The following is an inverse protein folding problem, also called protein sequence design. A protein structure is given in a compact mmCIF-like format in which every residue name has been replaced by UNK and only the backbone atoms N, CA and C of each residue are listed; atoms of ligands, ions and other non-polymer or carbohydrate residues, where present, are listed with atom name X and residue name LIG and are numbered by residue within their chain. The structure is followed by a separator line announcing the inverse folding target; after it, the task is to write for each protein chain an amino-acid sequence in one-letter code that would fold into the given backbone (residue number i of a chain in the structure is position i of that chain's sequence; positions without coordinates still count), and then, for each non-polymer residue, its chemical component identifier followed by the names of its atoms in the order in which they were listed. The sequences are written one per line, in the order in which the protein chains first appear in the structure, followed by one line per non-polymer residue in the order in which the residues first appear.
data_IF_913442724212
#
_entry.id   IF_913442724212
#
_cell.length_a   1.000
_cell.length_b   1.000
_cell.length_c   1.000
_cell.angle_alpha   90.00
_cell.angle_beta   90.00
_cell.angle_gamma   90.00
#
_symmetry.space_group_name_H-M   'P 1'
#
loop_
_entity.id
_entity.type
_entity.pdbx_description
1 polymer ?
#
# COMPACT_ATOMS: atom_id res chain seq x y z
N UNK A 1 -2.48 -8.23 20.79
CA UNK A 1 -2.45 -6.63 20.19
C UNK A 1 -1.97 -6.38 18.60
N UNK A 2 -0.68 -6.60 18.38
CA UNK A 2 -0.18 -6.65 17.01
C UNK A 2 -0.94 -7.14 15.79
N UNK A 3 -1.46 -8.53 15.57
CA UNK A 3 -2.16 -9.34 14.83
C UNK A 3 -3.23 -8.46 14.37
N UNK A 4 -4.45 -8.34 15.08
CA UNK A 4 -5.52 -8.03 14.82
C UNK A 4 -5.74 -6.68 14.62
N UNK A 5 -4.17 -5.48 15.10
CA UNK A 5 -4.29 -4.09 14.34
C UNK A 5 -3.92 -4.55 12.64
N UNK A 6 -3.08 -5.46 12.15
CA UNK A 6 -2.65 -5.37 11.32
C UNK A 6 -4.08 -5.79 10.44
N UNK A 7 -4.53 -7.30 10.66
CA UNK A 7 -5.96 -7.33 9.65
C UNK A 7 -6.50 -6.32 10.09
N UNK A 8 -6.83 -5.57 10.81
CA UNK A 8 -7.83 -4.20 10.71
C UNK A 8 -7.26 -3.13 9.80
N UNK A 9 -6.21 -3.02 10.02
CA UNK A 9 -5.20 -1.86 8.91
C UNK A 9 -6.21 -2.71 7.20
N UNK A 10 -5.52 -4.01 7.29
CA UNK A 10 -5.98 -4.42 6.03
C UNK A 10 -7.42 -4.55 5.62
N UNK A 11 -8.09 -4.40 6.38
CA UNK A 11 -9.32 -4.18 5.86
C UNK A 11 -9.86 -3.41 5.91
N UNK A 12 -9.19 -2.41 6.41
CA UNK A 12 -9.79 -1.02 6.41
C UNK A 12 -9.21 0.27 4.99
N UNK A 13 -7.77 -0.41 4.64
CA UNK A 13 -7.51 0.10 3.53
C UNK A 13 -7.82 -0.67 1.97
N UNK A 14 -8.64 -2.08 2.47
CA UNK A 14 -9.16 -2.81 1.10
C UNK A 14 -10.96 -1.93 1.01
N UNK A 15 -11.50 -1.80 2.06
CA UNK A 15 -12.78 -0.87 2.19
C UNK A 15 -12.81 0.07 1.41
N UNK A 16 -11.60 1.30 2.07
CA UNK A 16 -11.27 2.42 1.34
C UNK A 16 -10.97 2.13 -0.22
N UNK A 17 -9.93 1.29 -0.62
CA UNK A 17 -10.20 1.00 -2.18
C UNK A 17 -11.40 0.74 -3.09
N UNK A 18 -11.90 -0.28 -2.16
CA UNK A 18 -13.34 -0.89 -2.61
C UNK A 18 -14.13 0.36 -3.00
N UNK A 19 -14.50 0.80 -1.90
CA UNK A 19 -15.15 2.18 -1.99
C UNK A 19 -14.93 3.31 -2.83
N UNK A 20 -13.08 3.99 -3.15
CA UNK A 20 -13.28 4.52 -4.50
C UNK A 20 -12.87 4.12 -5.90
N UNK A 21 -12.83 2.52 -5.76
CA UNK A 21 -12.91 2.27 -7.22
C UNK A 21 -14.33 2.50 -8.17
N UNK A 22 -15.27 2.68 -7.44
CA UNK A 22 -16.93 3.18 -7.79
C UNK A 22 -17.01 4.01 -8.87
N UNK A 23 -16.21 4.97 -8.43
CA UNK A 23 -15.80 6.71 -8.85
C UNK A 23 -14.73 6.81 -9.81
N UNK A 24 -13.87 5.56 -10.21
CA UNK A 24 -12.95 5.77 -11.00
C UNK A 24 -13.00 5.21 -12.52
N UNK A 25 -12.54 5.75 -13.27
CA UNK A 25 -12.44 5.46 -14.95
C UNK A 25 -12.16 4.03 -15.09
N UNK A 26 -12.58 3.89 -16.23
CA UNK A 26 -11.71 2.28 -16.70
C UNK A 26 -10.46 2.42 -16.36
N UNK A 27 -9.48 1.22 -16.22
CA UNK A 27 -8.04 1.40 -16.02
C UNK A 27 -7.30 2.62 -15.77
N UNK A 28 -7.99 2.51 -14.55
CA UNK A 28 -7.17 3.74 -13.78
C UNK A 28 -5.83 2.99 -13.24
N UNK A 29 -5.11 4.26 -12.94
CA UNK A 29 -4.03 4.18 -12.24
C UNK A 29 -3.56 4.15 -10.72
N UNK A 30 -3.79 3.52 -9.75
CA UNK A 30 -3.56 3.70 -8.26
C UNK A 30 -1.73 3.43 -7.55
N UNK A 31 -0.98 4.61 -7.54
CA UNK A 31 -0.58 5.03 -6.25
C UNK A 31 -0.24 4.89 -4.89
N UNK A 32 0.06 4.00 -4.39
CA UNK A 32 0.36 3.97 -2.97
C UNK A 32 1.64 3.64 -2.47
N UNK A 33 1.73 5.00 -1.37
CA UNK A 33 3.22 5.21 -0.88
C UNK A 33 3.49 4.77 0.29
N UNK A 34 4.23 3.63 0.80
CA UNK A 34 4.21 3.23 2.26
C UNK A 34 5.20 2.44 2.70
N UNK A 35 5.85 2.05 3.68
CA UNK A 35 6.79 1.00 4.41
C UNK A 35 6.17 0.15 4.80
N UNK A 36 6.12 -1.26 4.10
CA UNK A 36 5.47 -2.71 3.96
C UNK A 36 6.26 -3.75 5.17
N UNK A 37 6.69 -3.03 5.95
CA UNK A 37 7.34 -3.65 6.87
C UNK A 37 6.80 -5.46 7.53
N UNK A 38 5.61 -5.70 6.85
CA UNK A 38 4.77 -7.03 6.99
C UNK A 38 4.31 -7.70 5.99
N UNK A 39 4.75 -7.00 5.21
CA UNK A 39 3.94 -7.59 3.48
C UNK A 39 2.56 -7.57 3.73
N UNK A 40 1.76 -6.28 3.75
CA UNK A 40 0.20 -6.42 4.38
C UNK A 40 0.00 -5.73 2.80
N UNK A 41 0.39 -5.57 1.91
CA UNK A 41 -0.31 -4.96 0.90
C UNK A 41 -0.50 -5.63 -0.18
N UNK A 42 0.11 -7.08 -0.69
CA UNK A 42 -0.19 -8.02 -1.45
C UNK A 42 -1.47 -8.53 -0.79
N UNK A 43 -1.82 -8.67 0.50
CA UNK A 43 -3.05 -9.22 0.84
C UNK A 43 -4.34 -8.02 0.88
N UNK A 44 -3.67 -6.58 1.30
CA UNK A 44 -4.81 -5.15 0.65
C UNK A 44 -5.10 -5.54 -0.82
N UNK A 45 -4.11 -5.81 -1.79
CA UNK A 45 -4.38 -6.08 -3.05
C UNK A 45 -5.42 -7.11 -3.74
N UNK A 46 -5.47 -8.13 -3.49
CA UNK A 46 -6.48 -9.40 -3.24
C UNK A 46 -7.71 -8.80 -2.94
N UNK A 47 -7.96 -8.49 -1.12
CA UNK A 47 -9.10 -8.13 -0.95
C UNK A 47 -9.80 -6.81 -1.62
N UNK A 48 -9.14 -6.30 -2.15
CA UNK A 48 -9.57 -5.12 -2.99
C UNK A 48 -10.24 -5.46 -4.58
N UNK A 49 -9.59 -6.68 -4.97
CA UNK A 49 -10.12 -7.28 -5.90
C UNK A 49 -8.84 -6.62 -7.05
N UNK A 50 -7.88 -6.09 -7.41
CA UNK A 50 -6.94 -5.21 -7.42
C UNK A 50 -5.15 -6.05 -7.93
N UNK A 51 -4.86 -5.26 -8.33
CA UNK A 51 -3.23 -6.10 -8.77
C UNK A 51 -2.05 -5.62 -8.66
N UNK A 52 -1.19 -5.68 -7.98
CA UNK A 52 0.12 -4.99 -7.94
C UNK A 52 1.20 -5.42 -9.29
N UNK A 53 1.31 -4.30 -10.43
CA UNK A 53 1.79 -4.81 -11.44
C UNK A 53 3.13 -4.05 -11.15
N UNK A 54 3.49 -3.24 -10.92
CA UNK A 54 5.02 -2.54 -10.41
C UNK A 54 5.09 -2.48 -9.16
N UNK A 55 6.74 -2.69 -8.61
CA UNK A 55 6.90 -1.91 -7.10
C UNK A 55 7.98 -1.11 -7.03
N UNK A 56 8.08 0.11 -6.78
CA UNK A 56 9.29 0.98 -6.77
C UNK A 56 9.58 1.19 -5.73
N UNK A 57 11.40 0.83 -5.18
CA UNK A 57 11.77 1.54 -3.64
C UNK A 57 12.13 2.52 -4.09
N UNK A 58 11.54 3.64 -3.42
CA UNK A 58 12.32 5.27 -3.05
C UNK A 58 13.28 5.39 -1.51
N UNK A 59 14.34 5.89 -1.88
CA UNK A 59 14.68 6.41 -0.43
C UNK A 59 14.67 7.19 0.14
N UNK A 60 14.54 7.58 1.58
CA UNK A 60 14.00 8.69 2.19
C UNK A 60 15.64 8.92 2.81
N UNK A 61 15.85 10.14 2.20
CA UNK A 61 17.17 11.02 2.72
C UNK A 61 16.54 12.15 4.08
N UNK A 62 15.87 12.76 3.38
CA UNK A 62 15.65 13.83 4.48
C UNK A 62 14.51 13.16 5.76
N UNK A 63 14.94 13.15 6.98
CA UNK A 63 15.00 12.77 8.56
C UNK A 63 15.11 13.58 9.17
N UNK A 64 13.71 13.68 9.95
CA UNK A 64 14.14 14.72 10.76
C UNK A 64 14.82 14.08 12.84
N UNK A 65 14.69 12.43 12.81
CA UNK A 65 15.02 11.94 13.43
C UNK A 65 17.05 11.69 13.17
N UNK A 66 17.30 11.16 14.40
CA UNK A 66 18.73 10.77 14.70
C UNK A 66 18.92 9.36 14.17
N UNK A 67 18.38 8.63 13.93
CA UNK A 67 18.77 7.45 13.36
C UNK A 67 18.91 7.06 11.29
N UNK A 68 19.96 6.63 11.57
CA UNK A 68 20.70 6.77 10.46
C UNK A 68 20.42 5.48 9.37
N UNK A 69 19.35 4.59 9.86
CA UNK A 69 19.29 3.76 9.09
C UNK A 69 18.86 3.71 8.10
N UNK A 70 19.01 3.47 6.79
CA UNK A 70 18.30 3.14 5.52
C UNK A 70 16.95 3.06 5.73
N UNK A 71 16.39 3.76 5.24
CA UNK A 71 14.41 3.66 5.66
C UNK A 71 14.30 3.52 3.48
N UNK A 72 13.33 2.74 3.08
CA UNK A 72 12.75 2.80 1.78
C UNK A 72 11.34 2.89 2.29
N UNK A 73 10.93 3.34 1.40
CA UNK A 73 9.42 3.47 1.10
C UNK A 73 9.44 2.54 -0.43
N UNK A 74 7.87 2.22 -0.34
CA UNK A 74 7.36 0.86 -1.47
C UNK A 74 6.36 2.05 -2.29
N UNK A 75 6.42 2.14 -3.50
CA UNK A 75 5.34 2.65 -4.30
C UNK A 75 4.66 1.43 -4.81
N UNK A 76 4.12 1.37 -4.61
CA UNK A 76 2.81 -0.04 -5.22
C UNK A 76 1.52 0.76 -6.34
N UNK A 77 2.48 0.04 -7.50
CA UNK A 77 1.38 0.56 -8.68
C UNK A 77 -0.55 -0.84 -8.35
N UNK A 78 -1.27 -0.40 -7.95
CA UNK A 78 -2.60 -0.93 -8.26
C UNK A 78 -3.10 -0.54 -9.63
N UNK A 79 -3.96 -2.01 -10.85
CA UNK A 79 -4.30 -1.84 -11.21
C UNK A 79 -5.78 -2.88 -10.94
N UNK A 80 -6.74 -2.41 -11.82
CA UNK A 80 -8.00 -3.34 -11.48
C UNK A 80 -7.38 -4.93 -12.33
N UNK A 81 -8.26 -5.78 -11.53
CA UNK A 81 -7.71 -7.30 -12.26
C UNK A 81 -8.20 -6.83 -13.45
#
# INVERSE_FOLDING_TARGET
RGLEARRSYVHGIADVLNNCKKYLKDDFDVFLVANDKHNLYPEIADKSGMKIVNQFKRPVLNRTERDRNPYSEIIFHFKSI
#
